data_IF_160254073618
#
_entry.id   IF_160254073618
#
_cell.length_a   1.000
_cell.length_b   1.000
_cell.length_c   1.000
_cell.angle_alpha   90.00
_cell.angle_beta   90.00
_cell.angle_gamma   90.00
#
_symmetry.space_group_name_H-M   'P 1'
#
loop_
_entity.id
_entity.type
_entity.pdbx_description
1 polymer ?
#
# COMPACT_ATOMS: atom_id res chain seq x y z
N UNK A 1 19.78 15.05 -19.06
CA UNK A 1 18.62 15.14 -17.92
C UNK A 1 17.72 13.67 -19.03
N UNK A 2 17.71 12.61 -18.93
CA UNK A 2 16.79 11.91 -19.21
C UNK A 2 15.61 11.74 -18.66
N UNK A 3 14.70 12.14 -18.61
CA UNK A 3 12.83 12.10 -18.03
C UNK A 3 12.63 10.68 -18.57
N UNK A 4 12.84 9.61 -17.44
CA UNK A 4 12.04 8.27 -17.86
C UNK A 4 10.46 8.77 -17.57
N UNK A 5 9.98 8.51 -19.32
CA UNK A 5 8.38 8.92 -19.29
C UNK A 5 7.83 7.72 -18.48
N UNK A 6 6.48 8.17 -17.51
CA UNK A 6 5.94 7.37 -16.61
C UNK A 6 4.39 6.29 -17.34
N UNK A 7 4.85 4.75 -16.69
CA UNK A 7 3.89 4.32 -17.73
C UNK A 7 2.41 4.40 -16.60
N UNK A 8 2.09 5.68 -16.31
CA UNK A 8 0.96 5.95 -15.55
C UNK A 8 1.33 7.46 -14.99
N UNK A 9 0.45 8.37 -15.31
CA UNK A 9 0.08 9.92 -14.34
C UNK A 9 -1.20 10.14 -14.62
N UNK A 10 -1.54 10.17 -13.50
CA UNK A 10 -2.99 10.61 -13.66
C UNK A 10 -3.47 11.49 -12.23
N UNK A 11 -4.40 12.28 -12.25
CA UNK A 11 -5.24 13.14 -11.49
C UNK A 11 -6.29 12.68 -10.55
N UNK A 12 -6.21 12.32 -9.19
CA UNK A 12 -7.60 12.03 -9.15
C UNK A 12 -8.12 13.36 -8.49
N UNK A 13 -9.60 13.66 -8.42
CA UNK A 13 -10.01 14.48 -7.64
C UNK A 13 -11.13 14.51 -6.55
N UNK A 14 -10.89 15.02 -5.29
CA UNK A 14 -11.07 14.19 -4.44
C UNK A 14 -10.79 14.62 -2.93
N UNK A 15 -11.45 14.04 -1.54
CA UNK A 15 -10.93 14.37 -0.47
C UNK A 15 -9.96 13.07 -0.58
N UNK A 16 -8.47 13.41 -0.17
CA UNK A 16 -7.93 11.84 -0.61
C UNK A 16 -8.29 11.51 1.60
N UNK A 17 -8.58 9.69 1.05
CA UNK A 17 -8.57 9.20 2.21
C UNK A 17 -8.10 7.51 2.68
N UNK A 18 -6.88 7.34 3.93
CA UNK A 18 -6.43 6.55 4.12
C UNK A 18 -6.91 5.32 4.48
N UNK A 19 -6.54 4.00 4.19
CA UNK A 19 -6.73 3.09 4.34
C UNK A 19 -7.45 2.51 5.39
N UNK A 20 -8.41 2.42 6.09
CA UNK A 20 -9.65 2.24 7.48
C UNK A 20 -8.72 0.78 8.14
N UNK A 21 -8.83 1.00 9.23
CA UNK A 21 -8.52 -0.74 10.28
C UNK A 21 -9.75 -1.36 9.55
N UNK A 22 -9.54 -3.04 9.45
CA UNK A 22 -10.24 -3.57 9.51
C UNK A 22 -11.05 -3.94 10.64
N UNK A 23 -12.47 -4.09 11.18
CA UNK A 23 -12.85 -4.45 12.00
C UNK A 23 -13.68 -6.04 11.30
N UNK A 24 -13.42 -6.83 12.47
CA UNK A 24 -14.25 -8.44 12.39
C UNK A 24 -15.61 -7.96 13.33
N UNK A 25 -17.20 -8.04 12.41
CA UNK A 25 -18.26 -8.29 12.73
C UNK A 25 -18.18 -10.11 12.69
N UNK A 26 -19.81 -10.26 13.22
CA UNK A 26 -20.37 -11.14 12.75
C UNK A 26 -21.50 -10.91 11.79
N UNK A 27 -21.36 -11.86 10.43
CA UNK A 27 -22.29 -11.27 9.90
C UNK A 27 -23.75 -12.43 10.35
N UNK A 28 -24.75 -11.86 9.76
CA UNK A 28 -26.27 -12.31 10.24
C UNK A 28 -26.26 -14.12 10.01
N UNK A 29 -25.28 -14.86 8.93
CA UNK A 29 -25.68 -16.12 8.69
C UNK A 29 -24.34 -16.51 10.07
N UNK A 30 -23.66 -16.12 10.93
CA UNK A 30 -22.73 -16.58 12.04
C UNK A 30 -21.45 -16.37 11.48
N UNK A 31 -20.94 -16.19 9.99
CA UNK A 31 -19.76 -16.17 9.72
C UNK A 31 -19.07 -15.04 10.17
N UNK A 32 -17.90 -15.10 10.60
CA UNK A 32 -16.85 -13.93 10.34
C UNK A 32 -16.78 -13.10 9.51
N UNK A 33 -16.90 -11.30 9.46
CA UNK A 33 -16.29 -10.92 8.14
C UNK A 33 -15.74 -9.92 8.83
N UNK A 34 -14.74 -9.39 7.67
CA UNK A 34 -14.38 -8.11 8.25
C UNK A 34 -14.91 -6.56 6.96
N UNK A 35 -14.92 -5.78 7.97
CA UNK A 35 -15.27 -4.52 7.15
C UNK A 35 -13.96 -3.53 7.47
N UNK A 36 -14.09 -2.20 6.96
CA UNK A 36 -12.81 -1.18 6.72
C UNK A 36 -13.86 0.00 7.35
N UNK A 37 -13.17 0.24 8.98
CA UNK A 37 -13.76 0.92 9.61
C UNK A 37 -14.02 2.86 9.36
N UNK A 38 -12.73 3.16 8.75
CA UNK A 38 -13.04 4.12 7.87
C UNK A 38 -14.02 4.39 6.96
N UNK A 39 -15.05 5.77 7.28
CA UNK A 39 -15.97 5.85 5.87
C UNK A 39 -14.71 7.12 4.67
N UNK A 40 -15.51 6.73 3.59
CA UNK A 40 -15.61 7.26 2.70
C UNK A 40 -13.96 6.41 2.11
N UNK A 41 -13.26 5.67 2.90
CA UNK A 41 -11.79 5.02 2.47
C UNK A 41 -12.37 4.35 1.05
N UNK A 42 -13.60 3.41 0.78
CA UNK A 42 -13.72 2.78 -0.39
C UNK A 42 -13.77 3.84 -1.26
N UNK A 43 -14.82 4.96 -0.93
CA UNK A 43 -15.15 5.85 -1.96
C UNK A 43 -13.66 6.62 -2.77
N UNK A 44 -13.10 6.98 -1.99
CA UNK A 44 -11.50 7.53 -2.56
C UNK A 44 -11.09 6.41 -3.30
N UNK A 45 -11.20 4.87 -2.96
CA UNK A 45 -10.34 4.22 -3.58
C UNK A 45 -10.65 4.02 -5.24
N UNK A 46 -12.53 3.84 -4.95
CA UNK A 46 -13.21 3.82 -6.15
C UNK A 46 -12.88 4.86 -7.33
N UNK A 47 -12.77 6.42 -6.56
CA UNK A 47 -12.56 7.24 -7.65
C UNK A 47 -10.94 6.89 -8.34
N UNK A 48 -9.92 6.98 -7.66
CA UNK A 48 -8.39 6.38 -8.40
C UNK A 48 -8.92 5.26 -9.05
N UNK A 49 -9.74 4.43 -8.99
CA UNK A 49 -9.91 3.49 -10.00
C UNK A 49 -10.29 3.40 -10.86
N UNK A 50 -11.09 4.53 -11.15
CA UNK A 50 -11.96 4.95 -12.12
C UNK A 50 -11.21 6.09 -12.55
N UNK A 51 -10.20 7.01 -12.25
CA UNK A 51 -9.18 8.05 -12.67
C UNK A 51 -8.27 6.70 -13.75
N UNK A 52 -7.64 5.78 -12.95
CA UNK A 52 -6.79 4.86 -13.85
C UNK A 52 -7.51 4.34 -15.05
N UNK A 53 -8.75 3.51 -14.69
CA UNK A 53 -9.37 3.20 -15.80
C UNK A 53 -9.71 4.27 -16.85
N UNK A 54 -9.99 5.08 -16.77
CA UNK A 54 -9.94 6.34 -17.70
C UNK A 54 -8.59 6.80 -18.25
N UNK A 55 -7.30 6.18 -18.15
CA UNK A 55 -5.93 6.15 -18.33
C UNK A 55 -5.70 5.06 -19.32
N UNK A 56 -6.14 3.70 -19.12
CA UNK A 56 -5.73 2.60 -19.15
C UNK A 56 -6.58 1.47 -19.98
N UNK A 57 -7.75 2.64 -20.41
CA UNK A 57 -8.82 1.58 -21.38
C UNK A 57 -8.50 1.87 -22.60
N UNK A 58 -8.67 0.47 -23.28
CA UNK A 58 -8.24 0.62 -24.63
C UNK A 58 -9.25 1.42 -25.81
N UNK A 59 -10.17 2.48 -24.86
CA UNK A 59 -11.06 2.85 -25.66
C UNK A 59 -11.65 3.63 -24.60
N UNK A 60 -12.75 4.74 -25.53
CA UNK A 60 -13.25 5.78 -24.54
C UNK A 60 -14.73 5.32 -24.22
N UNK A 61 -14.73 3.57 -24.38
CA UNK A 61 -16.25 3.64 -24.25
C UNK A 61 -16.09 2.89 -22.85
N UNK A 62 -17.52 3.46 -21.54
CA UNK A 62 -17.16 3.43 -20.47
C UNK A 62 -17.68 2.45 -19.70
N UNK A 63 -18.45 1.53 -20.97
CA UNK A 63 -18.85 -0.39 -20.91
C UNK A 63 -17.26 -1.21 -20.65
N UNK A 64 -16.44 -0.69 -21.77
CA UNK A 64 -15.63 -1.63 -22.13
C UNK A 64 -14.34 -1.65 -21.08
N UNK A 65 -14.30 -3.05 -20.63
CA UNK A 65 -13.72 -3.76 -19.35
C UNK A 65 -11.93 -3.54 -20.34
N UNK A 66 -11.75 -3.69 -21.41
CA UNK A 66 -10.47 -4.16 -22.16
C UNK A 66 -9.65 -3.30 -21.75
N UNK A 67 -8.28 -3.06 -21.24
CA UNK A 67 -7.21 -2.54 -21.27
C UNK A 67 -6.56 -2.19 -22.06
N UNK A 68 -5.26 -1.38 -22.53
CA UNK A 68 -4.17 -1.32 -23.40
C UNK A 68 -3.25 -2.20 -22.97
N UNK A 69 -2.69 -2.40 -24.25
CA UNK A 69 -1.50 -3.40 -24.10
C UNK A 69 -0.28 -2.81 -23.01
N UNK A 70 0.44 -3.42 -22.74
CA UNK A 70 1.25 -3.02 -21.53
C UNK A 70 0.51 -3.09 -19.93
N UNK A 71 -0.67 -3.05 -20.01
CA UNK A 71 -1.51 -3.28 -18.67
C UNK A 71 -2.29 -4.82 -18.96
N UNK A 72 -2.20 -5.45 -17.56
CA UNK A 72 -1.48 -4.53 -16.05
C UNK A 72 -0.10 -5.05 -16.32
N UNK A 73 0.39 -4.03 -15.92
CA UNK A 73 1.69 -3.82 -16.09
C UNK A 73 2.50 -5.08 -15.01
N UNK A 74 3.58 -6.06 -15.23
CA UNK A 74 4.05 -6.65 -14.76
C UNK A 74 5.48 -6.80 -14.12
N UNK A 75 6.15 -5.79 -14.68
CA UNK A 75 7.64 -5.76 -14.16
C UNK A 75 7.81 -5.43 -12.76
N UNK A 76 8.81 -4.52 -11.99
CA UNK A 76 9.09 -3.57 -11.14
C UNK A 76 8.74 -2.24 -11.40
N UNK A 77 8.74 -1.53 -10.45
CA UNK A 77 7.90 -0.02 -10.42
C UNK A 77 7.94 0.90 -9.79
N UNK A 78 8.34 1.94 -9.53
CA UNK A 78 8.36 2.86 -8.91
C UNK A 78 7.00 3.50 -8.59
N UNK A 79 5.99 4.09 -7.48
CA UNK A 79 4.80 4.69 -7.48
C UNK A 79 5.04 6.11 -6.83
N UNK A 80 4.97 7.15 -7.42
CA UNK A 80 4.97 8.66 -6.56
C UNK A 80 3.28 8.86 -6.39
N UNK A 81 3.34 9.01 -4.91
CA UNK A 81 1.80 9.71 -4.91
C UNK A 81 2.02 11.03 -3.58
N UNK A 82 1.57 11.86 -4.92
CA UNK A 82 1.33 13.26 -4.23
C UNK A 82 -0.20 13.70 -3.78
N UNK A 83 -0.18 13.80 -2.47
CA UNK A 83 -1.37 14.20 -1.74
C UNK A 83 -1.77 15.51 -1.68
N UNK A 84 -2.90 15.85 -2.20
CA UNK A 84 -3.24 17.77 -1.98
C UNK A 84 -4.42 17.65 -0.71
N UNK A 85 -4.81 18.16 0.07
CA UNK A 85 -5.40 18.76 1.15
C UNK A 85 -5.50 19.84 1.30
N UNK A 86 -7.02 20.09 1.54
CA UNK A 86 -7.58 21.49 1.84
C UNK A 86 -6.64 22.30 2.84
N UNK A 87 -6.44 23.23 2.68
CA UNK A 87 -5.69 24.11 4.07
C UNK A 87 -6.77 24.40 5.16
N UNK A 88 -6.39 24.17 6.66
CA UNK A 88 -7.09 24.71 7.58
C UNK A 88 -6.69 25.68 7.64
N UNK A 89 -8.38 26.03 8.67
CA UNK A 89 -8.22 27.55 8.99
C UNK A 89 -7.07 27.87 10.12
N UNK A 90 -6.67 26.25 10.66
CA UNK A 90 -5.80 26.91 11.43
C UNK A 90 -4.22 26.79 11.09
N UNK A 91 -3.41 27.49 11.76
CA UNK A 91 -1.88 27.61 11.22
C UNK A 91 -0.80 26.36 11.39
N UNK A 92 -1.72 25.40 11.03
CA UNK A 92 -0.12 24.27 10.73
C UNK A 92 0.49 24.51 8.95
N UNK A 93 1.39 24.11 8.98
CA UNK A 93 2.71 24.61 7.70
C UNK A 93 1.89 22.88 7.22
N UNK A 94 1.76 21.60 7.55
CA UNK A 94 1.74 20.20 6.73
C UNK A 94 0.17 19.56 7.07
N UNK A 95 -0.47 19.01 6.47
CA UNK A 95 -1.09 18.09 7.15
C UNK A 95 -0.76 16.91 7.33
N UNK A 96 -0.38 16.78 8.67
CA UNK A 96 -0.09 15.63 9.40
C UNK A 96 -1.08 15.36 10.89
N UNK A 97 -2.59 15.75 10.55
CA UNK A 97 -3.65 15.95 11.67
C UNK A 97 -3.86 14.08 11.53
N UNK A 98 -4.43 13.52 13.07
CA UNK A 98 -5.40 12.45 13.03
C UNK A 98 -6.18 12.21 11.87
N UNK A 99 -6.94 13.49 11.67
CA UNK A 99 -8.00 13.12 10.66
C UNK A 99 -7.43 13.07 9.07
N UNK A 100 -6.28 13.68 8.71
CA UNK A 100 -5.93 13.49 7.41
C UNK A 100 -5.44 12.28 7.63
N UNK A 101 -4.71 11.33 8.40
CA UNK A 101 -4.71 9.79 8.67
C UNK A 101 -2.72 10.44 8.15
N UNK A 102 -2.35 8.96 8.46
CA UNK A 102 -1.04 8.74 8.24
C UNK A 102 -0.50 8.55 6.76
N UNK A 103 0.96 8.83 5.98
CA UNK A 103 0.71 8.87 4.80
C UNK A 103 1.07 7.38 4.13
N UNK A 104 1.31 6.28 5.22
CA UNK A 104 1.75 4.50 4.79
C UNK A 104 0.09 4.17 4.19
N UNK A 105 -0.74 4.56 5.33
CA UNK A 105 -2.01 3.96 5.26
C UNK A 105 -3.05 4.48 3.77
N UNK A 106 -2.08 6.38 3.30
CA UNK A 106 -2.79 6.56 2.08
C UNK A 106 -2.46 5.81 1.10
N UNK A 107 -1.05 5.64 1.33
CA UNK A 107 -0.25 4.92 0.38
C UNK A 107 -0.35 3.08 -0.17
N UNK A 108 -0.77 2.39 0.88
CA UNK A 108 -1.68 1.44 0.95
C UNK A 108 -3.20 1.35 0.37
N UNK A 109 -4.25 2.29 0.37
CA UNK A 109 -5.28 2.42 -0.23
C UNK A 109 -5.37 2.80 -1.99
N UNK A 110 -3.75 3.69 -2.17
CA UNK A 110 -3.43 3.89 -3.24
C UNK A 110 -3.03 2.78 -3.93
N UNK A 111 -2.18 2.04 -3.79
CA UNK A 111 -1.50 0.56 -4.47
C UNK A 111 -2.95 -0.62 -4.57
N UNK A 112 -3.80 -0.51 -3.39
CA UNK A 112 -4.76 -1.36 -3.79
C UNK A 112 -5.89 -0.56 -4.82
N UNK A 113 -5.86 0.24 -4.87
CA UNK A 113 -6.56 0.79 -6.06
C UNK A 113 -6.03 0.85 -7.77
N UNK A 114 -4.95 0.68 -7.62
CA UNK A 114 -4.05 0.23 -8.58
C UNK A 114 -3.91 -0.98 -8.77
N UNK A 115 -3.84 -1.86 -8.02
CA UNK A 115 -3.98 -3.40 -8.59
C UNK A 115 -5.60 -3.70 -9.17
N UNK A 116 -6.26 -3.41 -8.43
CA UNK A 116 -7.69 -3.69 -8.40
C UNK A 116 -8.01 -2.69 -10.04
N UNK A 117 -7.64 -1.54 -9.89
CA UNK A 117 -8.10 -1.35 -11.37
C UNK A 117 -6.94 -1.82 -12.75
N UNK A 118 -6.17 -2.69 -12.24
CA UNK A 118 -5.46 -3.47 -13.27
C UNK A 118 -3.98 -2.59 -14.04
N UNK A 119 -4.09 -1.87 -13.20
CA UNK A 119 -2.49 -0.59 -13.46
C UNK A 119 -0.93 -1.63 -13.45
N UNK A 120 -1.09 -2.31 -12.15
CA UNK A 120 -0.25 -3.20 -11.97
C UNK A 120 -0.96 -4.35 -11.53
N UNK A 121 -0.09 -5.61 -11.74
CA UNK A 121 -0.36 -7.19 -11.61
C UNK A 121 -1.12 -7.09 -10.27
N UNK A 122 0.08 -7.15 -9.36
CA UNK A 122 0.94 -7.14 -7.84
C UNK A 122 1.44 -6.31 -7.15
N UNK A 123 0.80 -5.64 -6.24
CA UNK A 123 1.60 -4.66 -5.44
C UNK A 123 2.99 -5.28 -4.54
N UNK A 124 3.27 -5.89 -4.37
CA UNK A 124 4.58 -6.64 -4.60
C UNK A 124 5.32 -6.11 -5.53
N UNK A 125 4.92 -5.68 -6.78
CA UNK A 125 6.04 -4.99 -7.59
C UNK A 125 6.73 -3.98 -7.33
N UNK A 126 6.11 -3.12 -6.57
CA UNK A 126 6.29 -1.57 -6.24
C UNK A 126 7.58 -1.74 -5.04
N UNK A 127 8.91 -1.45 -5.98
CA UNK A 127 10.16 -1.48 -5.07
C UNK A 127 10.65 -0.12 -4.53
N UNK A 128 10.27 1.45 -5.53
CA UNK A 128 9.78 2.23 -4.56
C UNK A 128 8.72 3.20 -4.23
N UNK A 129 8.52 3.79 -3.41
CA UNK A 129 7.34 4.02 -3.27
C UNK A 129 7.73 5.60 -2.60
N UNK A 130 7.01 6.74 -3.42
CA UNK A 130 7.20 7.76 -2.72
C UNK A 130 6.09 8.30 -2.17
N UNK A 131 5.49 9.19 -1.18
CA UNK A 131 4.21 9.28 -0.75
C UNK A 131 4.46 10.84 0.21
N UNK A 132 3.92 11.95 -0.14
CA UNK A 132 3.98 12.92 0.17
C UNK A 132 2.58 13.78 0.56
N UNK A 133 2.34 14.10 1.64
CA UNK A 133 1.13 15.23 2.00
C UNK A 133 1.57 16.70 1.89
N UNK A 134 0.61 17.64 0.64
CA UNK A 134 1.01 18.87 0.70
C UNK A 134 -0.43 19.65 0.83
N UNK A 135 -0.80 20.68 1.54
CA UNK A 135 -1.61 21.88 1.32
C UNK A 135 -1.55 22.30 -0.18
N UNK A 136 -2.60 22.25 -0.25
CA UNK A 136 -3.16 23.20 -1.73
C UNK A 136 -4.78 24.09 -1.71
N UNK A 137 -4.27 24.98 -2.73
CA UNK A 137 -5.08 26.44 -2.99
C UNK A 137 -6.23 25.67 -3.64
N UNK A 138 -5.82 24.73 -4.21
CA UNK A 138 -7.55 24.57 -4.69
C UNK A 138 -7.67 23.00 -5.24
N UNK A 139 -9.15 22.42 -5.92
CA UNK A 139 -9.29 21.00 -5.82
C UNK A 139 -7.80 19.70 -4.87
N UNK A 140 -8.63 19.47 -3.75
CA UNK A 140 -7.78 18.45 -3.45
C UNK A 140 -8.17 17.19 -4.22
N UNK A 141 -7.29 16.57 -4.01
CA UNK A 141 -6.92 15.31 -4.60
C UNK A 141 -5.95 14.67 -4.32
N UNK A 142 -5.31 13.57 -5.57
CA UNK A 142 -3.84 12.69 -5.85
C UNK A 142 -3.69 13.24 -6.86
N UNK A 143 -1.80 13.38 -7.01
CA UNK A 143 -1.20 12.86 -8.37
C UNK A 143 -0.40 11.53 -8.44
N UNK A 144 -0.79 10.66 -8.66
CA UNK A 144 -0.45 8.98 -9.12
C UNK A 144 0.37 9.38 -10.04
N UNK A 145 1.50 8.74 -10.40
CA UNK A 145 2.72 8.30 -10.96
C UNK A 145 3.30 7.49 -11.00
N UNK A 146 3.31 6.58 -11.92
CA UNK A 146 4.44 5.13 -11.76
C UNK A 146 5.23 5.20 -13.52
N UNK A 147 6.37 4.86 -12.63
CA UNK A 147 7.09 4.31 -13.77
C UNK A 147 7.97 3.35 -13.50
N UNK A 148 8.24 2.10 -14.95
CA UNK A 148 9.10 1.02 -15.21
C UNK A 148 10.12 1.25 -14.59
N UNK A 149 10.57 -0.01 -13.94
CA UNK A 149 12.23 0.01 -12.72
C UNK A 149 12.07 0.59 -11.93
N UNK A 150 13.43 0.73 -11.22
CA UNK A 150 13.84 1.31 -10.10
C UNK A 150 13.89 2.94 -10.49
N UNK A 151 13.19 3.89 -9.64
CA UNK A 151 13.86 5.37 -9.83
C UNK A 151 14.62 5.49 -8.74
N UNK A 152 15.57 6.31 -8.48
CA UNK A 152 16.24 7.28 -7.43
C UNK A 152 15.38 7.86 -6.50
N UNK A 153 15.26 8.24 -5.52
CA UNK A 153 14.46 9.04 -4.83
C UNK A 153 14.44 9.99 -5.57
N UNK A 154 14.57 10.73 -6.69
CA UNK A 154 14.55 11.96 -7.51
C UNK A 154 14.09 11.36 -8.48
N UNK A 155 13.72 10.48 -8.91
CA UNK A 155 12.81 9.95 -10.56
C UNK A 155 14.05 9.79 -11.17
N UNK A 156 15.26 9.20 -11.11
CA UNK A 156 16.14 8.90 -11.91
C UNK A 156 16.59 7.35 -12.27
N UNK A 157 16.25 6.39 -13.64
CA UNK A 157 16.45 5.49 -13.60
C UNK A 157 17.30 4.98 -12.76
N UNK A 158 17.30 3.99 -11.90
CA UNK A 158 18.38 3.38 -11.30
C UNK A 158 18.90 1.85 -11.96
N UNK A 159 20.03 1.28 -12.37
CA UNK A 159 20.21 0.31 -13.23
C UNK A 159 20.60 -0.74 -11.81
N UNK A 160 19.57 -1.54 -12.01
CA UNK A 160 19.16 -2.62 -11.07
C UNK A 160 21.14 -3.52 -11.06
N UNK A 161 21.97 -3.21 -10.15
CA UNK A 161 23.06 -4.31 -9.61
C UNK A 161 22.61 -5.73 -9.95
N UNK A 162 23.53 -6.38 -11.13
CA UNK A 162 23.34 -8.03 -11.43
C UNK A 162 22.88 -8.60 -9.75
N UNK A 163 21.94 -9.59 -10.25
CA UNK A 163 22.04 -10.05 -9.25
C UNK A 163 23.18 -10.87 -7.79
N UNK A 164 23.96 -10.98 -7.19
CA UNK A 164 24.92 -11.67 -6.82
C UNK A 164 24.70 -13.00 -7.26
N UNK A 165 26.00 -13.71 -7.85
CA UNK A 165 26.12 -14.76 -8.25
C UNK A 165 25.29 -15.96 -6.70
N UNK A 166 24.17 -16.84 -7.00
CA UNK A 166 23.61 -17.43 -6.02
C UNK A 166 24.46 -18.19 -5.60
N UNK A 167 24.85 -18.06 -4.15
CA UNK A 167 25.30 -18.65 -3.20
C UNK A 167 25.85 -19.60 -3.01
N UNK A 168 26.98 -20.49 -2.97
CA UNK A 168 26.67 -21.82 -2.65
C UNK A 168 25.67 -22.40 -1.58
N UNK A 169 24.55 -23.35 -1.69
CA UNK A 169 23.62 -24.21 -0.94
C UNK A 169 24.52 -24.24 0.29
N UNK A 170 24.70 -23.52 1.51
CA UNK A 170 25.59 -24.01 2.85
C UNK A 170 25.01 -25.71 2.64
N UNK A 171 25.78 -26.32 2.85
CA UNK A 171 26.14 -28.12 3.31
C UNK A 171 25.11 -27.98 4.52
N UNK A 172 23.72 -28.88 3.69
CA UNK A 172 22.60 -29.26 4.63
C UNK A 172 23.58 -29.10 6.36
N UNK A 173 23.07 -28.34 7.23
CA UNK A 173 23.75 -28.77 8.83
C UNK A 173 23.16 -30.40 8.79
N UNK A 174 23.71 -31.40 9.67
CA UNK A 174 22.98 -32.30 9.81
C UNK A 174 21.35 -31.66 10.73
N UNK A 175 20.30 -32.38 10.48
CA UNK A 175 18.94 -31.85 10.43
C UNK A 175 19.19 -31.14 12.28
N UNK A 176 18.73 -30.19 12.62
CA UNK A 176 18.85 -29.84 14.18
C UNK A 176 17.55 -30.17 14.61
N UNK A 177 16.54 -31.25 14.11
CA UNK A 177 15.55 -31.95 14.33
C UNK A 177 16.03 -33.83 14.90
N UNK A 178 17.64 -33.90 14.79
CA UNK A 178 18.31 -34.84 15.21
C UNK A 178 19.20 -34.70 16.74
N UNK A 179 18.90 -32.77 16.92
CA UNK A 179 19.48 -32.87 18.00
C UNK A 179 18.04 -32.75 19.15
N UNK A 180 18.58 -33.42 20.32
CA UNK A 180 18.11 -33.77 21.19
C UNK A 180 17.59 -31.85 21.60
N UNK A 181 16.41 -31.67 22.12
CA UNK A 181 15.79 -30.18 22.62
C UNK A 181 16.73 -29.51 23.13
N UNK A 182 17.31 -28.65 23.00
CA UNK A 182 18.06 -28.06 23.94
C UNK A 182 17.09 -26.93 24.77
N UNK A 183 17.27 -26.65 26.01
CA UNK A 183 16.73 -26.39 27.19
C UNK A 183 15.85 -24.91 26.49
N UNK A 184 16.10 -23.98 25.74
CA UNK A 184 16.13 -22.97 25.80
C UNK A 184 14.36 -21.97 26.02
N UNK A 185 13.38 -23.07 26.74
CA UNK A 185 12.31 -22.63 27.32
C UNK A 185 12.11 -23.04 28.36
N UNK A 186 12.95 -23.54 28.93
CA UNK A 186 13.32 -23.39 30.41
C UNK A 186 13.03 -22.36 31.76
N UNK A 187 13.47 -21.06 31.03
CA UNK A 187 13.18 -19.67 32.32
C UNK A 187 12.36 -19.19 32.08
N UNK A 188 11.18 -19.30 30.73
CA UNK A 188 9.60 -19.19 31.21
C UNK A 188 9.16 -19.60 32.23
N UNK A 189 8.82 -19.17 33.83
CA UNK A 189 7.90 -19.65 34.30
C UNK A 189 6.64 -17.94 33.91
N UNK A 190 5.65 -19.07 33.46
CA UNK A 190 3.98 -18.18 33.71
C UNK A 190 4.02 -17.45 35.10
N UNK A 191 3.37 -16.57 34.82
CA UNK A 191 3.11 -15.25 36.02
C UNK A 191 2.02 -16.07 36.68
N UNK A 192 1.94 -16.37 38.18
CA UNK A 192 0.73 -16.66 38.95
C UNK A 192 -0.38 -15.98 39.05
N UNK A 193 -1.54 -16.72 38.48
CA UNK A 193 -2.86 -16.13 38.67
C UNK A 193 -3.11 -15.80 40.05
N UNK A 194 -3.72 -14.35 40.15
CA UNK A 194 -4.27 -14.05 41.46
C UNK A 194 -4.78 -14.98 42.43
N UNK A 195 -4.83 -15.28 42.89
CA UNK A 195 -5.76 -16.54 43.97
C UNK A 195 -6.73 -15.90 44.60
N UNK A 196 -8.30 -16.23 44.04
CA UNK A 196 -9.51 -15.91 45.12
C UNK A 196 -9.57 -16.35 46.45
N UNK A 197 -9.11 -16.05 47.27
CA UNK A 197 -10.18 -16.29 48.79
C UNK A 197 -11.41 -16.24 48.88
N UNK A 198 -11.59 -17.24 49.15
CA UNK A 198 -13.27 -17.40 49.83
C UNK A 198 -12.96 -17.24 51.12
N UNK A 199 -14.39 -16.34 51.79
CA UNK A 199 -14.15 -16.08 52.87
C UNK A 199 -15.17 -16.42 53.61
N UNK A 200 -15.29 -16.81 55.27
CA UNK A 200 -15.97 -17.79 55.58
C UNK A 200 -18.01 -17.82 55.53
#
# INVERSE_FOLDING_TARGET
MTTVDPILDIRVIGTPRPKGSLKPFIAGNGKPRVREQLEGSGDWRQDVITAAHEAIRCCDDPTCSKLRDGYPFTGECTVVIKLGFRRPKARRAYPHTRTTGDADKHARNVLDALQDAGVIKDDAAVIDLVVAKRYVDGAPGARITVYAGATDFLGEPVTPAAPPAPAPKPDRPPDLFDQPPTDWWAGITPAKAPSTEESP
#
